data_IF_950305031999
#
_entry.id   IF_950305031999
#
_cell.length_a   1.000
_cell.length_b   1.000
_cell.length_c   1.000
_cell.angle_alpha   90.00
_cell.angle_beta   90.00
_cell.angle_gamma   90.00
#
_symmetry.space_group_name_H-M   'P 1'
#
loop_
_entity.id
_entity.type
_entity.pdbx_description
1 polymer ?
#
# COMPACT_ATOMS: atom_id res chain seq x y z
N UNK A 1 8.21 -19.17 -17.07
CA UNK A 1 7.69 -17.55 -16.44
C UNK A 1 6.53 -17.43 -16.94
N UNK A 2 5.27 -18.08 -15.69
CA UNK A 2 3.93 -17.63 -15.72
C UNK A 2 3.84 -16.11 -15.67
N UNK A 3 3.45 -15.34 -17.37
CA UNK A 3 3.37 -13.89 -17.09
C UNK A 3 2.25 -14.10 -16.10
N UNK A 4 2.55 -12.60 -14.63
CA UNK A 4 1.32 -12.63 -13.75
C UNK A 4 0.22 -11.68 -14.55
N UNK A 5 -0.52 -12.55 -14.58
CA UNK A 5 -2.13 -11.89 -15.12
C UNK A 5 -2.50 -10.55 -14.68
N UNK A 6 -2.67 -9.38 -15.36
CA UNK A 6 -2.80 -8.18 -14.45
C UNK A 6 -4.14 -8.07 -13.69
N UNK A 7 -4.15 -8.66 -12.28
CA UNK A 7 -5.58 -8.38 -11.69
C UNK A 7 -6.49 -7.25 -11.54
N UNK A 8 -5.63 -6.29 -11.85
CA UNK A 8 -6.43 -4.84 -11.85
C UNK A 8 -7.31 -4.29 -13.09
N UNK A 9 -8.14 -3.22 -12.06
CA UNK A 9 -9.32 -2.74 -13.62
C UNK A 9 -10.66 -2.98 -13.21
N UNK A 10 -11.58 -3.13 -14.01
CA UNK A 10 -12.85 -3.38 -14.37
C UNK A 10 -13.34 -4.53 -14.69
N UNK A 11 -14.30 -5.13 -13.97
CA UNK A 11 -14.39 -6.47 -14.48
C UNK A 11 -16.03 -6.55 -14.58
N UNK A 12 -16.90 -7.49 -16.12
CA UNK A 12 -17.62 -7.71 -16.46
C UNK A 12 -18.68 -8.10 -14.95
N UNK A 13 -19.94 -8.66 -14.69
CA UNK A 13 -20.91 -9.22 -14.10
C UNK A 13 -21.43 -10.34 -15.25
N UNK A 14 -21.48 -11.82 -15.30
CA UNK A 14 -21.11 -12.30 -14.21
C UNK A 14 -19.01 -12.56 -14.19
N UNK A 15 -18.77 -12.64 -13.35
CA UNK A 15 -16.97 -13.23 -13.46
C UNK A 15 -16.81 -13.63 -12.64
N UNK A 16 -14.99 -15.00 -12.94
CA UNK A 16 -14.80 -15.16 -11.24
C UNK A 16 -13.11 -15.02 -11.55
N UNK A 17 -12.84 -14.91 -10.30
CA UNK A 17 -11.19 -14.80 -10.39
C UNK A 17 -10.63 -14.98 -9.36
N UNK A 18 -8.91 -16.04 -9.85
CA UNK A 18 -8.35 -16.70 -8.82
C UNK A 18 -6.90 -15.51 -8.64
N UNK A 19 -6.74 -15.91 -7.18
CA UNK A 19 -5.54 -15.08 -6.86
C UNK A 19 -5.44 -15.65 -5.88
N UNK A 20 -3.82 -16.59 -6.10
CA UNK A 20 -3.60 -17.90 -5.18
C UNK A 20 -4.32 -18.91 -4.72
N UNK A 21 -4.82 -18.52 -3.42
CA UNK A 21 -5.53 -19.64 -2.36
C UNK A 21 -7.30 -18.37 -2.73
N UNK A 22 -7.29 -17.61 -2.96
CA UNK A 22 -8.68 -16.74 -2.40
C UNK A 22 -9.36 -16.72 -4.52
N UNK A 23 -10.68 -17.32 -4.34
CA UNK A 23 -11.22 -17.02 -5.48
C UNK A 23 -12.52 -16.42 -5.22
N UNK A 24 -12.45 -15.10 -6.13
CA UNK A 24 -13.54 -14.04 -5.81
C UNK A 24 -14.71 -14.29 -7.14
N UNK A 25 -15.81 -14.40 -6.86
CA UNK A 25 -16.95 -15.31 -7.60
C UNK A 25 -18.18 -13.83 -7.63
N UNK A 26 -18.26 -12.75 -8.69
CA UNK A 26 -19.63 -12.30 -8.67
C UNK A 26 -20.36 -12.29 -10.39
N UNK A 27 -21.52 -12.65 -9.54
CA UNK A 27 -23.07 -13.43 -10.42
C UNK A 27 -23.99 -13.04 -10.16
N UNK A 28 -25.03 -12.84 -11.17
CA UNK A 28 -26.51 -12.72 -11.03
C UNK A 28 -27.15 -13.79 -10.89
N UNK A 29 -28.02 -13.85 -10.09
CA UNK A 29 -29.11 -14.76 -9.65
C UNK A 29 -30.29 -13.60 -9.48
N UNK A 30 -31.91 -14.03 -10.15
CA UNK A 30 -32.66 -13.82 -10.22
C UNK A 30 -32.48 -11.77 -10.69
N UNK A 31 -33.26 -11.42 -9.94
CA UNK A 31 -32.71 -10.03 -9.06
C UNK A 31 -31.93 -9.53 -8.62
N UNK A 32 -31.12 -10.22 -8.41
CA UNK A 32 -29.92 -9.70 -7.22
C UNK A 32 -28.37 -10.48 -7.85
N UNK A 33 -27.14 -9.39 -7.44
CA UNK A 33 -25.86 -9.50 -7.63
C UNK A 33 -25.15 -10.58 -6.59
N UNK A 34 -24.96 -11.03 -6.56
CA UNK A 34 -23.91 -11.65 -5.67
C UNK A 34 -22.35 -11.13 -5.89
N UNK A 35 -21.70 -11.04 -4.70
CA UNK A 35 -20.29 -11.16 -4.77
C UNK A 35 -19.81 -12.51 -3.30
N UNK A 36 -18.86 -13.44 -4.06
CA UNK A 36 -18.55 -14.43 -3.07
C UNK A 36 -17.16 -13.94 -3.00
N UNK A 37 -16.63 -14.22 -1.96
CA UNK A 37 -14.82 -14.58 -1.95
C UNK A 37 -14.99 -16.35 -0.80
N UNK A 38 -14.42 -17.24 -1.58
CA UNK A 38 -13.69 -18.00 -1.06
C UNK A 38 -12.33 -18.14 -0.49
N UNK A 39 -11.99 -18.61 0.57
CA UNK A 39 -10.53 -19.21 1.02
C UNK A 39 -10.33 -20.45 0.70
N UNK A 40 -9.30 -20.88 0.58
CA UNK A 40 -8.67 -22.42 0.29
C UNK A 40 -10.29 -23.34 -0.53
N UNK A 41 -11.30 -23.13 -1.22
CA UNK A 41 -12.62 -24.08 -1.14
C UNK A 41 -13.36 -23.73 -0.61
N UNK A 42 -13.07 -22.46 0.81
CA UNK A 42 -14.27 -22.42 1.67
C UNK A 42 -14.68 -20.95 1.31
N UNK A 43 -16.29 -20.71 1.66
CA UNK A 43 -16.36 -19.19 1.46
C UNK A 43 -16.70 -18.41 3.03
N UNK A 44 -15.56 -17.51 3.04
CA UNK A 44 -15.65 -16.67 3.81
C UNK A 44 -16.20 -14.93 3.89
N UNK A 45 -16.90 -15.37 2.90
CA UNK A 45 -17.14 -13.64 2.59
C UNK A 45 -18.57 -13.81 1.54
N UNK A 46 -19.72 -13.19 1.76
CA UNK A 46 -20.64 -13.45 1.03
C UNK A 46 -21.49 -11.96 0.65
N UNK A 47 -21.84 -10.83 -0.06
CA UNK A 47 -22.84 -9.83 -0.07
C UNK A 47 -23.92 -9.91 -1.09
N UNK A 48 -25.14 -9.61 -0.95
CA UNK A 48 -26.06 -9.19 -2.19
C UNK A 48 -26.48 -7.92 -2.39
N UNK A 49 -26.34 -7.92 -3.59
CA UNK A 49 -26.92 -6.09 -4.26
C UNK A 49 -27.85 -6.36 -4.90
N UNK A 50 -28.90 -5.58 -4.51
CA UNK A 50 -30.14 -5.36 -4.93
C UNK A 50 -29.65 -3.88 -6.60
N UNK A 51 -28.62 -3.52 -6.49
CA UNK A 51 -28.31 -2.44 -8.18
C UNK A 51 -28.66 -3.27 -9.44
N UNK A 52 -29.44 -2.77 -10.01
CA UNK A 52 -29.42 -3.48 -11.79
C UNK A 52 -27.86 -3.28 -12.36
N UNK A 53 -27.46 -1.60 -12.04
CA UNK A 53 -26.27 -1.54 -12.59
C UNK A 53 -25.20 -1.96 -11.70
N UNK A 54 -24.66 -3.03 -11.22
CA UNK A 54 -23.27 -3.26 -11.07
C UNK A 54 -22.31 -3.38 -11.70
N UNK A 55 -21.08 -2.82 -11.18
CA UNK A 55 -20.06 -3.19 -11.79
C UNK A 55 -19.01 -3.17 -10.49
N UNK A 56 -17.86 -3.87 -10.77
CA UNK A 56 -16.98 -3.64 -9.81
C UNK A 56 -15.55 -3.95 -10.46
N UNK A 57 -14.86 -3.32 -9.76
CA UNK A 57 -13.22 -2.83 -9.62
C UNK A 57 -12.47 -3.22 -9.23
N UNK A 58 -10.92 -3.93 -9.63
CA UNK A 58 -10.45 -4.28 -8.73
C UNK A 58 -8.88 -3.40 -8.32
N UNK A 59 -8.75 -2.81 -7.39
CA UNK A 59 -7.27 -1.86 -7.06
C UNK A 59 -6.31 -2.19 -6.05
N UNK A 60 -5.03 -1.44 -6.29
CA UNK A 60 -4.13 -1.74 -5.21
C UNK A 60 -4.30 -0.77 -4.15
N UNK A 61 -4.39 -0.80 -2.86
CA UNK A 61 -4.70 -0.41 -1.98
C UNK A 61 -3.47 -0.53 -0.80
N UNK A 62 -3.67 0.61 -0.17
CA UNK A 62 -3.06 0.84 1.41
C UNK A 62 -3.23 -0.33 1.90
N UNK A 63 -1.94 -0.38 2.61
CA UNK A 63 -1.61 -1.67 3.34
C UNK A 63 -1.86 -2.33 4.70
N UNK A 64 -3.00 -1.57 5.40
CA UNK A 64 -3.27 -0.99 7.07
C UNK A 64 -4.73 -1.66 6.89
N UNK A 65 -5.13 -2.14 5.92
CA UNK A 65 -6.66 -2.32 5.88
C UNK A 65 -6.50 -3.91 6.50
N UNK A 66 -6.08 -4.91 6.68
CA UNK A 66 -6.52 -5.88 7.40
C UNK A 66 -4.87 -6.52 8.18
N UNK A 67 -5.17 -5.95 9.83
CA UNK A 67 -7.23 -5.86 10.41
C UNK A 67 -6.85 -4.58 10.22
N UNK A 68 -8.32 -4.24 10.23
CA UNK A 68 -8.77 -2.75 9.92
C UNK A 68 -8.97 -2.05 11.31
N UNK A 69 -8.40 -1.45 11.50
CA UNK A 69 -7.96 -0.41 12.58
C UNK A 69 -7.02 -0.75 13.58
N UNK A 70 -6.53 -2.04 13.14
CA UNK A 70 -5.03 -2.16 14.38
C UNK A 70 -4.15 -0.84 14.29
N UNK A 71 -3.99 -0.34 12.87
CA UNK A 71 -2.90 0.74 12.74
C UNK A 71 -2.68 1.22 11.57
N UNK A 72 -2.71 2.80 11.53
CA UNK A 72 -2.91 3.85 10.03
C UNK A 72 -0.87 3.73 9.83
N UNK A 73 -0.04 2.78 10.30
CA UNK A 73 1.27 3.55 10.16
C UNK A 73 2.15 2.11 9.43
N UNK A 74 2.88 1.99 8.73
CA UNK A 74 3.77 1.38 8.18
C UNK A 74 5.24 1.43 8.60
N UNK A 75 5.94 1.01 8.99
CA UNK A 75 7.54 0.62 9.39
C UNK A 75 8.14 -0.33 8.39
N UNK A 76 9.06 0.30 7.52
CA UNK A 76 9.88 0.05 6.54
C UNK A 76 11.15 -0.52 7.31
N UNK A 77 11.53 -1.50 7.64
CA UNK A 77 13.22 -1.42 8.04
C UNK A 77 14.07 -2.19 6.18
N UNK A 78 14.99 -1.17 6.23
CA UNK A 78 15.93 -1.71 5.16
C UNK A 78 16.69 -2.60 5.37
N UNK A 79 17.03 -4.04 4.88
CA UNK A 79 17.60 -4.82 5.15
C UNK A 79 19.43 -4.68 5.27
N UNK A 80 20.01 -3.36 4.54
CA UNK A 80 20.98 -3.25 4.84
C UNK A 80 20.68 -1.62 5.39
N UNK A 81 21.17 -1.00 6.65
CA UNK A 81 21.26 0.45 7.04
C UNK A 81 22.35 1.30 5.65
N UNK A 82 21.01 2.13 5.22
CA UNK A 82 21.19 3.57 4.60
C UNK A 82 22.44 4.69 5.16
N UNK A 83 23.89 5.03 4.82
CA UNK A 83 24.31 5.89 5.01
C UNK A 83 24.35 7.23 4.13
N UNK A 84 23.51 8.05 4.43
CA UNK A 84 23.05 8.79 3.52
C UNK A 84 24.42 10.44 3.90
N UNK A 85 24.91 10.23 2.89
CA UNK A 85 26.12 11.77 3.10
C UNK A 85 25.31 12.98 3.50
N UNK A 86 26.22 14.03 3.67
CA UNK A 86 26.15 15.60 4.32
C UNK A 86 25.70 16.01 3.07
N UNK A 87 24.58 17.07 2.85
CA UNK A 87 24.02 17.74 1.83
C UNK A 87 24.06 17.10 0.31
N UNK A 88 23.42 15.69 0.96
CA UNK A 88 23.04 14.68 -0.22
C UNK A 88 21.64 14.91 -0.63
N UNK A 89 21.24 14.90 -1.73
CA UNK A 89 19.76 14.35 -2.51
C UNK A 89 19.92 13.56 -3.40
N UNK A 90 19.47 12.13 -3.15
CA UNK A 90 19.36 11.11 -3.73
C UNK A 90 18.30 10.36 -4.27
N UNK A 91 17.89 9.66 -5.13
CA UNK A 91 17.02 8.73 -5.10
C UNK A 91 17.55 7.56 -5.28
N UNK A 92 16.46 6.68 -4.14
CA UNK A 92 16.45 4.95 -3.83
C UNK A 92 14.94 4.10 -4.16
N UNK A 93 14.76 3.36 -4.47
CA UNK A 93 14.19 2.54 -4.70
C UNK A 93 13.52 1.35 -3.59
N UNK A 94 12.64 1.40 -3.04
CA UNK A 94 12.36 -0.25 -1.76
C UNK A 94 10.82 -0.56 -2.02
N UNK A 95 10.88 -1.65 -1.53
CA UNK A 95 9.60 -2.48 -2.26
C UNK A 95 8.60 -1.76 -0.87
N UNK A 96 7.34 -1.76 -0.83
CA UNK A 96 6.27 -1.63 0.40
C UNK A 96 5.05 -2.87 0.05
N UNK A 97 4.25 -3.51 1.42
CA UNK A 97 3.67 -4.61 0.63
C UNK A 97 2.42 -3.93 0.15
N UNK A 98 1.15 -4.48 -0.72
CA UNK A 98 0.01 -4.14 -1.37
C UNK A 98 -0.56 -4.60 -0.64
N UNK A 99 -2.15 -4.28 -0.49
CA UNK A 99 -3.21 -5.17 -0.41
C UNK A 99 -4.31 -4.78 -1.53
N UNK A 100 -5.10 -5.78 -1.85
CA UNK A 100 -6.20 -5.77 -3.05
C UNK A 100 -7.50 -5.22 -2.64
N UNK A 101 -8.03 -3.96 -2.83
CA UNK A 101 -9.52 -3.95 -2.77
C UNK A 101 -10.38 -3.85 -4.00
N UNK A 102 -11.14 -4.53 -3.17
CA UNK A 102 -13.14 -4.90 -4.31
C UNK A 102 -13.56 -3.66 -4.18
N UNK A 103 -13.75 -2.72 -5.12
CA UNK A 103 -14.98 -1.58 -5.13
C UNK A 103 -16.23 -2.18 -5.39
N UNK A 104 -17.05 -1.73 -5.23
CA UNK A 104 -18.60 -1.77 -6.09
C UNK A 104 -18.68 -0.33 -6.73
N UNK A 105 -19.35 -0.17 -8.41
CA UNK A 105 -19.67 1.04 -8.54
C UNK A 105 -21.19 1.29 -8.30
N UNK A 106 -21.72 2.05 -7.95
CA UNK A 106 -23.32 2.20 -8.00
C UNK A 106 -23.67 3.73 -8.68
N UNK A 107 -24.43 4.27 -8.73
CA UNK A 107 -25.03 5.97 -9.25
C UNK A 107 -24.48 6.29 -7.92
N UNK A 108 -24.12 6.24 -6.87
CA UNK A 108 -23.93 7.31 -5.69
C UNK A 108 -22.36 6.92 -5.81
N UNK A 109 -21.66 6.23 -6.07
CA UNK A 109 -20.10 6.29 -6.54
C UNK A 109 -19.69 5.01 -6.19
N UNK A 110 -18.23 5.27 -5.99
CA UNK A 110 -17.56 3.88 -5.61
C UNK A 110 -17.60 3.29 -3.78
N UNK A 111 -17.46 2.20 -3.48
CA UNK A 111 -17.43 2.05 -1.83
C UNK A 111 -16.54 0.28 -2.36
N UNK A 112 -15.99 0.92 -1.40
CA UNK A 112 -14.93 -0.19 -1.11
C UNK A 112 -15.48 -1.48 -0.54
N UNK A 113 -15.74 -2.78 -0.51
CA UNK A 113 -16.75 -4.08 -0.15
C UNK A 113 -16.15 -4.97 0.50
N UNK A 114 -14.53 -4.82 -0.16
CA UNK A 114 -13.66 -5.95 0.66
C UNK A 114 -12.37 -6.04 0.35
N UNK A 115 -11.18 -6.28 1.57
CA UNK A 115 -9.84 -5.90 0.96
C UNK A 115 -9.36 -7.53 1.58
N UNK A 116 -8.04 -7.98 -0.26
CA UNK A 116 -7.75 -9.02 0.37
C UNK A 116 -6.56 -8.62 0.66
N UNK A 117 -5.74 -9.39 1.56
CA UNK A 117 -3.87 -9.42 1.84
C UNK A 117 -3.63 -10.70 1.36
N UNK A 118 -2.59 -10.78 0.50
CA UNK A 118 -1.98 -11.94 0.27
C UNK A 118 -0.38 -11.99 0.98
N UNK A 119 0.00 -10.80 1.75
CA UNK A 119 1.07 -10.97 2.64
C UNK A 119 0.89 -11.45 4.09
N UNK A 120 1.87 -11.65 4.80
CA UNK A 120 2.17 -12.38 5.91
C UNK A 120 1.83 -10.76 7.06
N UNK A 121 1.22 -10.91 8.01
CA UNK A 121 0.91 -9.67 8.73
C UNK A 121 1.61 -9.78 9.81
N UNK A 122 2.75 -8.81 9.77
CA UNK A 122 3.22 -8.49 11.00
C UNK A 122 3.54 -7.15 11.68
N UNK A 123 3.75 -6.83 12.98
CA UNK A 123 3.46 -5.98 13.19
C UNK A 123 4.83 -5.17 14.28
N UNK A 124 5.36 -4.18 14.57
CA UNK A 124 6.28 -3.73 15.60
C UNK A 124 5.72 -2.38 16.32
N UNK A 125 5.99 -2.77 16.91
CA UNK A 125 6.41 -0.96 17.92
C UNK A 125 6.68 -0.21 17.56
N UNK A 126 7.20 0.77 17.17
CA UNK A 126 8.01 2.22 17.01
C UNK A 126 8.08 2.90 18.04
N UNK A 127 8.86 3.59 18.45
CA UNK A 127 9.27 4.18 20.00
C UNK A 127 9.35 3.20 20.88
N UNK A 128 9.07 3.64 22.25
CA UNK A 128 8.78 3.01 23.78
C UNK A 128 7.51 2.57 23.86
N UNK A 129 7.66 1.87 24.73
CA UNK A 129 6.48 0.45 25.29
C UNK A 129 5.50 1.58 25.50
N UNK A 130 5.39 2.75 25.93
CA UNK A 130 4.56 4.00 26.99
C UNK A 130 3.90 4.75 25.80
N UNK A 131 4.59 5.51 24.74
CA UNK A 131 4.11 5.99 24.02
C UNK A 131 4.33 5.77 22.62
N UNK A 132 5.09 4.72 21.97
CA UNK A 132 5.13 4.28 20.70
C UNK A 132 3.92 4.01 20.35
N UNK A 133 4.10 3.89 18.80
CA UNK A 133 3.19 3.38 17.45
C UNK A 133 3.23 2.31 16.96
N UNK A 134 1.96 1.44 17.01
CA UNK A 134 2.25 0.00 16.39
C UNK A 134 2.02 0.54 14.74
N UNK A 135 2.91 -0.26 13.87
CA UNK A 135 3.62 -0.17 12.81
C UNK A 135 3.17 -1.44 12.24
N UNK A 136 2.29 -1.45 10.88
CA UNK A 136 2.50 -3.10 10.29
C UNK A 136 4.39 -2.67 9.80
N UNK A 137 4.63 -4.08 10.22
CA UNK A 137 6.28 -4.42 9.89
C UNK A 137 6.45 -4.82 8.16
N UNK A 138 7.36 -4.59 7.70
CA UNK A 138 7.86 -4.85 6.50
C UNK A 138 9.21 -4.11 5.81
N UNK A 139 10.05 -5.76 5.44
CA UNK A 139 11.68 -5.32 5.02
C UNK A 139 11.85 -5.18 4.08
N UNK A 140 12.90 -4.44 3.11
CA UNK A 140 12.95 -4.42 1.94
C UNK A 140 14.63 -4.04 1.98
N UNK A 141 15.34 -4.64 0.77
CA UNK A 141 16.32 -3.77 0.25
C UNK A 141 16.28 -2.91 -0.41
N UNK A 142 17.43 -2.05 -0.55
CA UNK A 142 17.52 -0.80 -1.39
C UNK A 142 18.06 -0.93 -2.51
N UNK A 143 17.64 -0.30 -3.74
CA UNK A 143 17.55 -0.39 -5.20
C UNK A 143 17.91 0.35 -6.06
N UNK A 144 18.53 0.60 -7.01
CA UNK A 144 19.46 2.02 -7.69
C UNK A 144 18.48 2.08 -8.44
N UNK A 145 17.67 1.12 -8.64
CA UNK A 145 16.78 1.39 -10.06
C UNK A 145 15.43 0.60 -9.56
N UNK A 146 14.16 0.74 -10.14
CA UNK A 146 12.69 0.46 -9.78
C UNK A 146 13.35 -1.65 -9.74
N UNK A 147 13.18 -2.08 -8.44
CA UNK A 147 12.82 -3.57 -8.78
C UNK A 147 11.78 -3.90 -9.52
N UNK A 148 12.05 -5.74 -9.92
CA UNK A 148 10.45 -6.56 -10.68
C UNK A 148 9.97 -6.47 -9.09
N UNK A 149 8.72 -6.56 -9.08
CA UNK A 149 7.98 -6.95 -8.11
C UNK A 149 6.50 -7.38 -8.27
N UNK A 150 6.05 -8.13 -7.29
CA UNK A 150 4.53 -9.06 -7.56
C UNK A 150 3.56 -8.16 -7.51
N UNK A 151 3.12 -7.47 -7.99
CA UNK A 151 2.14 -6.29 -8.05
C UNK A 151 0.92 -6.39 -7.24
N UNK A 152 0.63 -8.02 -7.23
CA UNK A 152 -0.65 -8.40 -6.33
C UNK A 152 0.19 -8.58 -4.96
N UNK A 153 1.33 -8.58 -4.55
CA UNK A 153 1.86 -8.74 -2.92
C UNK A 153 2.53 -7.51 -2.69
N UNK A 154 3.47 -6.62 -3.63
CA UNK A 154 4.44 -5.66 -3.59
C UNK A 154 4.57 -4.76 -4.60
N UNK A 155 4.30 -3.53 -3.97
CA UNK A 155 4.54 -2.23 -4.92
C UNK A 155 6.17 -1.93 -4.76
N UNK A 156 6.56 -0.52 -5.62
CA UNK A 156 7.90 -0.17 -5.66
C UNK A 156 7.58 1.47 -5.05
N UNK A 157 8.13 1.60 -3.81
CA UNK A 157 8.48 2.78 -3.65
C UNK A 157 9.59 3.62 -4.10
N UNK A 158 9.50 4.42 -4.57
CA UNK A 158 10.55 6.01 -5.15
C UNK A 158 11.05 6.44 -3.96
N UNK A 159 11.62 6.53 -3.12
CA UNK A 159 12.06 7.51 -2.63
C UNK A 159 12.89 8.93 -3.01
N UNK A 160 12.70 9.89 -2.87
CA UNK A 160 13.53 11.11 -2.93
C UNK A 160 14.17 11.30 -1.04
N UNK A 161 15.74 10.81 -1.22
CA UNK A 161 15.87 11.05 0.58
C UNK A 161 17.06 12.46 0.25
N UNK A 162 16.68 13.15 1.25
CA UNK A 162 17.30 14.76 1.52
C UNK A 162 17.94 14.61 2.76
N UNK A 163 19.17 14.69 2.83
CA UNK A 163 19.77 15.04 3.55
C UNK A 163 20.48 16.57 3.63
N UNK A 164 20.29 17.43 4.24
CA UNK A 164 20.84 18.97 4.83
C UNK A 164 21.23 19.10 5.70
N UNK A 165 21.75 18.24 6.22
CA UNK A 165 22.75 18.19 7.45
C UNK A 165 24.32 18.08 7.11
N UNK A 166 24.91 19.06 7.56
CA UNK A 166 26.34 18.34 7.25
C UNK A 166 27.22 17.03 7.83
N UNK A 167 26.28 16.49 8.48
CA UNK A 167 26.77 15.19 8.99
C UNK A 167 26.44 13.91 8.45
N UNK A 168 27.02 12.92 7.90
CA UNK A 168 26.79 11.89 7.53
C UNK A 168 25.18 10.92 8.20
N UNK A 169 24.00 10.23 7.96
CA UNK A 169 23.37 9.66 8.80
C UNK A 169 22.84 8.46 8.36
N UNK A 170 23.20 7.68 9.34
CA UNK A 170 22.27 6.63 9.05
C UNK A 170 20.84 6.56 9.10
N UNK A 171 20.21 5.74 8.18
CA UNK A 171 18.90 5.07 8.18
C UNK A 171 18.57 3.89 7.96
N UNK A 172 17.74 3.39 8.90
CA UNK A 172 17.37 1.89 9.53
C UNK A 172 16.23 1.73 9.06
N UNK A 173 15.20 2.67 9.61
CA UNK A 173 13.76 1.99 9.30
C UNK A 173 12.98 3.37 8.91
N UNK A 174 12.41 3.38 7.77
CA UNK A 174 11.00 4.83 7.29
C UNK A 174 9.72 4.14 7.96
N UNK A 175 8.96 5.06 8.32
CA UNK A 175 7.78 5.09 8.32
C UNK A 175 7.01 6.02 8.00
N UNK A 176 5.98 5.20 7.47
CA UNK A 176 5.12 6.20 6.73
C UNK A 176 4.06 5.96 7.05
N UNK A 177 2.27 7.45 7.48
CA UNK A 177 0.91 7.11 7.66
C UNK A 177 0.86 6.74 6.65
N UNK A 178 -0.81 5.88 6.50
CA UNK A 178 -1.26 5.40 5.56
C UNK A 178 -2.30 6.40 5.42
N UNK A 179 -2.73 7.39 5.86
CA UNK A 179 -3.11 8.64 5.28
C UNK A 179 -2.08 9.19 4.48
N UNK A 180 -2.26 10.06 3.11
CA UNK A 180 -1.55 10.54 2.09
C UNK A 180 -1.02 9.56 1.63
N UNK A 181 -0.89 8.08 1.58
CA UNK A 181 -0.39 7.23 0.33
C UNK A 181 -1.32 7.65 -1.11
N UNK A 182 -0.17 7.50 -1.67
CA UNK A 182 -0.92 7.58 -3.50
C UNK A 182 -0.61 6.59 -4.33
N UNK A 183 -1.42 6.13 -4.52
CA UNK A 183 -0.97 4.78 -5.02
C UNK A 183 -1.20 4.70 -6.44
N UNK A 184 -0.10 4.27 -7.67
CA UNK A 184 -0.61 4.32 -8.94
C UNK A 184 0.03 2.68 -9.28
N UNK A 185 -0.94 2.55 -10.24
CA UNK A 185 -0.75 1.64 -10.97
C UNK A 185 -0.68 1.12 -12.83
N UNK A 186 -0.34 -0.11 -12.98
CA UNK A 186 0.00 0.02 -14.64
C UNK A 186 -0.29 -2.03 -14.66
N UNK A 187 -0.35 -2.04 -15.77
CA UNK A 187 -0.24 -3.93 -16.48
C UNK A 187 1.00 -4.72 -15.52
N UNK A 188 1.60 -4.21 -14.92
CA UNK A 188 3.01 -4.71 -14.41
C UNK A 188 3.37 -4.10 -12.78
N UNK A 189 3.23 -2.92 -12.78
CA UNK A 189 3.59 -2.11 -11.02
C UNK A 189 2.63 -1.43 -10.75
N UNK A 190 2.64 -1.98 -9.40
CA UNK A 190 2.22 -0.59 -8.45
C UNK A 190 3.30 -0.67 -7.37
N UNK A 191 3.10 1.41 -8.07
CA UNK A 191 3.70 2.59 -6.84
C UNK A 191 3.36 3.60 -6.23
N UNK A 192 4.26 3.69 -5.43
CA UNK A 192 4.18 5.12 -4.75
C UNK A 192 5.46 6.28 -4.71
N UNK A 193 5.43 7.49 -4.84
CA UNK A 193 6.43 8.50 -4.33
C UNK A 193 6.65 8.76 -3.28
N UNK A 194 7.79 8.71 -2.20
CA UNK A 194 7.56 9.55 -0.98
C UNK A 194 9.09 10.39 -1.41
N UNK A 195 8.94 11.63 -0.12
CA UNK A 195 10.56 12.10 0.28
C UNK A 195 10.68 11.83 1.60
N UNK A 196 12.02 11.06 2.04
CA UNK A 196 12.93 11.49 3.15
C UNK A 196 13.32 12.70 3.78
N UNK A 197 12.92 13.49 4.38
CA UNK A 197 13.87 14.49 5.04
C UNK A 197 14.46 14.51 5.89
N UNK A 198 15.90 14.71 5.87
CA UNK A 198 16.88 13.95 7.28
C UNK A 198 17.00 15.73 7.73
N UNK A 199 16.14 15.69 9.10
CA UNK A 199 15.89 17.11 9.90
C UNK A 199 17.52 17.49 10.63
N UNK A 200 17.43 15.86 11.06
CA UNK A 200 19.04 15.72 12.15
C UNK A 200 19.22 14.86 11.65
N UNK A 201 20.53 14.42 12.95
CA UNK A 201 20.84 12.92 13.19
C UNK A 201 19.69 12.00 13.22
N UNK A 202 19.07 12.54 14.47
CA UNK A 202 17.89 12.00 15.05
C UNK A 202 16.28 11.77 14.72
N UNK A 203 16.36 12.72 13.94
CA UNK A 203 14.69 13.31 13.38
C UNK A 203 14.84 13.37 11.35
N UNK A 204 13.79 12.55 10.97
CA UNK A 204 13.26 12.58 9.71
C UNK A 204 12.13 12.91 9.71
N UNK A 205 11.63 13.18 8.63
CA UNK A 205 10.27 13.53 8.18
C UNK A 205 10.18 12.29 6.93
N UNK A 206 9.32 12.18 7.04
CA UNK A 206 8.43 11.23 5.27
C UNK A 206 7.24 11.85 5.06
N UNK A 207 7.28 12.04 3.61
CA UNK A 207 5.96 12.58 3.09
C UNK A 207 5.39 11.63 2.11
N UNK A 208 4.29 12.21 1.26
CA UNK A 208 4.02 11.15 -0.32
C UNK A 208 4.07 12.19 -1.68
N UNK A 209 4.46 11.79 -2.21
CA UNK A 209 4.47 12.92 -3.66
C UNK A 209 3.05 12.39 -4.43
N UNK A 210 2.76 13.11 -5.15
CA UNK A 210 1.04 12.82 -5.85
C UNK A 210 1.46 12.68 -7.36
N UNK A 211 2.91 12.14 -7.81
CA UNK A 211 2.71 11.34 -9.05
C UNK A 211 3.23 10.85 -9.26
N UNK A 212 3.22 9.47 -10.11
CA UNK A 212 3.29 8.19 -10.72
C UNK A 212 4.67 8.39 -10.66
N UNK A 213 5.48 7.22 -10.57
CA UNK A 213 6.85 7.23 -11.04
C UNK A 213 7.15 6.94 -12.85
N UNK A 214 6.00 6.89 -13.43
CA UNK A 214 6.01 6.73 -14.90
C UNK A 214 4.74 7.24 -15.59
N UNK A 215 5.15 7.80 -16.52
CA UNK A 215 3.85 8.07 -17.94
C UNK A 215 3.07 6.84 -17.87
N UNK A 216 1.36 6.91 -18.02
CA UNK A 216 0.31 6.42 -18.26
C UNK A 216 -0.18 5.07 -17.14
N UNK A 217 0.37 5.78 -15.94
CA UNK A 217 -0.08 4.68 -14.47
C UNK A 217 -1.35 5.54 -13.72
N UNK A 218 -2.55 4.65 -13.63
CA UNK A 218 -3.71 5.02 -12.91
C UNK A 218 -3.83 5.05 -11.85
N UNK A 219 -4.22 5.90 -11.55
CA UNK A 219 -4.33 6.05 -9.84
C UNK A 219 -5.18 5.50 -8.84
N UNK A 220 -5.05 4.95 -8.14
CA UNK A 220 -5.89 4.04 -7.11
C UNK A 220 -7.31 4.87 -6.30
N UNK A 221 -7.90 4.56 -5.93
CA UNK A 221 -8.66 4.99 -5.01
C UNK A 221 -7.87 5.15 -3.67
N UNK A 222 -8.05 6.36 -2.98
CA UNK A 222 -7.69 6.27 -1.34
C UNK A 222 -8.64 5.53 -0.81
N UNK A 223 -8.31 4.92 0.24
CA UNK A 223 -9.17 4.57 1.49
C UNK A 223 -8.58 5.59 2.74
N UNK A 224 -7.66 5.31 3.02
CA UNK A 224 -7.22 6.66 3.81
C UNK A 224 -7.46 7.77 3.28
N UNK A 225 -8.90 8.90 4.02
CA UNK A 225 -8.65 9.93 3.17
C UNK A 225 -8.78 10.81 4.79
N UNK A 226 -7.60 12.02 4.70
CA UNK A 226 -7.78 12.44 6.03
C UNK A 226 -9.18 13.77 5.97
N UNK A 227 -9.65 13.37 7.44
CA UNK A 227 -10.40 14.52 7.74
C UNK A 227 -9.71 15.40 8.10
N UNK A 228 -10.49 16.48 7.82
CA UNK A 228 -9.51 17.73 6.94
C UNK A 228 -8.34 18.30 8.04
N UNK A 229 -7.59 18.05 8.77
CA UNK A 229 -6.35 17.98 9.87
C UNK A 229 -4.99 17.65 8.70
N UNK A 230 -4.03 18.20 8.20
CA UNK A 230 -2.93 17.71 7.40
C UNK A 230 -2.25 17.47 8.94
N UNK A 231 -1.76 16.60 9.31
CA UNK A 231 -0.52 16.13 9.87
C UNK A 231 0.82 15.87 9.39
N UNK A 232 2.10 16.55 9.53
CA UNK A 232 3.36 16.14 8.75
C UNK A 232 3.95 14.96 10.56
N UNK A 233 3.36 14.52 10.21
CA UNK A 233 4.30 13.41 11.12
C UNK A 233 5.50 13.07 11.41
N UNK A 234 6.38 13.15 12.36
CA UNK A 234 7.62 13.65 12.62
C UNK A 234 8.51 11.96 13.26
N UNK A 235 8.93 11.32 12.91
CA UNK A 235 9.36 10.51 13.26
C UNK A 235 11.04 10.90 13.56
N UNK A 236 11.24 10.30 14.71
CA UNK A 236 12.49 9.75 15.35
C UNK A 236 13.33 8.62 14.79
N UNK A 237 14.16 8.67 14.08
CA UNK A 237 15.35 7.39 13.48
C UNK A 237 16.16 6.31 14.37
N UNK A 238 15.78 7.15 15.75
CA UNK A 238 16.79 6.26 16.31
C UNK A 238 16.36 5.67 17.53
N UNK A 239 14.88 5.92 17.34
CA UNK A 239 13.81 4.95 18.43
C UNK A 239 13.27 3.99 17.40
N UNK A 240 14.11 2.66 17.10
CA UNK A 240 13.64 1.48 16.52
C UNK A 240 13.98 0.62 17.20
N UNK A 241 13.34 -0.81 17.92
CA UNK A 241 13.90 -1.64 18.55
C UNK A 241 14.53 -2.89 17.16
#
# INVERSE_FOLDING_TARGET
>A
MTESKNIYGSFPVPSALNIENVTISVYRDNEFTYYQRDLSGTTNKKYVFTSDDFHFTINPVEPQNVPKKLTSHMLIELENPLLVGADTKKTIYITFPVEIGIFSHTNKGKELIDVISLNIKKFTLYGNPNDGIICKYYKSSVYPKPPEANSMKEGVLEVEVVNNNGNTVEVRNLVFSAYGMKIFYDNKTVSMKAILRIVSRKVAETDFLSDPIHHGMVKSPEIYVPGKMHYTTKYIMDKGL
#
